data_IF_614393395211
#
_entry.id   IF_614393395211
#
_cell.length_a   1.000
_cell.length_b   1.000
_cell.length_c   1.000
_cell.angle_alpha   90.00
_cell.angle_beta   90.00
_cell.angle_gamma   90.00
#
_symmetry.space_group_name_H-M   'P 1'
#
loop_
_entity.id
_entity.type
_entity.pdbx_description
1 polymer ?
#
# COMPACT_ATOMS: atom_id res chain seq x y z
N UNK A 1 28.69 -4.40 5.44
CA UNK A 1 27.93 -3.11 4.82
C UNK A 1 27.54 -2.96 3.11
N UNK A 2 27.77 -3.19 2.86
CA UNK A 2 27.92 -2.91 1.01
C UNK A 2 26.24 -4.19 0.33
N UNK A 3 26.66 -5.62 0.99
CA UNK A 3 25.81 -6.46 0.62
C UNK A 3 25.11 -7.05 2.23
N UNK A 4 24.77 -6.41 3.59
CA UNK A 4 23.93 -6.27 4.51
C UNK A 4 22.56 -5.52 3.63
N UNK A 5 23.75 -4.36 3.04
CA UNK A 5 22.07 -2.95 2.64
C UNK A 5 21.37 -3.54 1.48
N UNK A 6 22.73 -4.47 -0.09
CA UNK A 6 21.68 -4.79 -0.82
C UNK A 6 20.70 -6.07 0.03
N UNK A 7 20.86 -6.98 0.88
CA UNK A 7 20.28 -7.89 1.27
C UNK A 7 18.90 -7.74 1.93
N UNK A 8 19.14 -6.22 2.68
CA UNK A 8 17.85 -5.46 3.18
C UNK A 8 16.89 -5.33 1.83
N UNK A 9 17.94 -4.50 1.17
CA UNK A 9 16.92 -3.76 0.23
C UNK A 9 15.96 -4.62 -0.87
N UNK A 10 16.73 -6.04 -1.31
CA UNK A 10 16.10 -6.61 -1.84
C UNK A 10 14.83 -7.78 -1.56
N UNK A 11 15.67 -7.92 0.24
CA UNK A 11 14.16 -8.50 0.85
C UNK A 11 12.87 -7.73 1.00
N UNK A 12 13.16 -6.42 1.35
CA UNK A 12 12.26 -5.20 1.76
C UNK A 12 11.51 -4.64 0.41
N UNK A 13 12.07 -4.76 -0.81
CA UNK A 13 11.55 -4.28 -2.13
C UNK A 13 10.65 -5.83 -2.79
N UNK A 14 11.17 -6.96 -2.25
CA UNK A 14 10.25 -8.40 -2.35
C UNK A 14 8.92 -8.32 -1.14
N UNK A 15 8.95 -7.94 -0.23
CA UNK A 15 7.94 -8.06 0.27
C UNK A 15 7.02 -6.17 0.42
N UNK A 16 7.72 -5.63 -0.48
CA UNK A 16 6.32 -4.32 -0.80
C UNK A 16 6.35 -5.23 -2.27
N UNK A 17 6.71 -5.46 -2.94
CA UNK A 17 6.11 -6.00 -4.68
C UNK A 17 5.33 -7.16 -3.88
N UNK A 18 5.33 -8.24 -2.89
CA UNK A 18 4.27 -9.08 -2.94
C UNK A 18 3.62 -8.18 -2.37
N UNK A 19 3.33 -7.19 -1.37
CA UNK A 19 1.95 -6.38 -0.84
C UNK A 19 1.01 -5.74 -1.82
N UNK A 20 2.40 -4.88 -2.83
CA UNK A 20 1.54 -4.43 -3.93
C UNK A 20 0.45 -5.32 -4.14
N UNK A 21 0.90 -6.24 -4.68
CA UNK A 21 0.28 -7.53 -5.84
C UNK A 21 -0.81 -7.97 -4.91
N UNK A 22 -0.89 -7.90 -3.76
CA UNK A 22 -2.15 -8.54 -3.05
C UNK A 22 -3.44 -7.30 -3.27
N UNK A 23 -2.83 -5.98 -2.98
CA UNK A 23 -3.78 -4.95 -3.37
C UNK A 23 -4.39 -4.97 -4.47
N UNK A 24 -3.69 -5.33 -5.96
CA UNK A 24 -4.39 -4.86 -6.91
C UNK A 24 -4.39 -6.88 -7.49
N UNK A 25 -4.66 -7.45 -6.34
CA UNK A 25 -5.33 -8.71 -6.98
C UNK A 25 -7.12 -8.74 -6.16
N UNK A 26 -6.75 -8.25 -4.81
CA UNK A 26 -8.04 -7.68 -4.42
C UNK A 26 -8.87 -6.75 -5.02
N UNK A 27 -8.43 -5.74 -5.48
CA UNK A 27 -9.04 -4.67 -6.39
C UNK A 27 -9.90 -5.69 -7.48
N UNK A 28 -8.66 -6.22 -8.51
CA UNK A 28 -9.76 -6.97 -9.14
C UNK A 28 -10.58 -7.90 -8.96
N UNK A 29 -10.73 -8.41 -7.83
CA UNK A 29 -11.56 -9.73 -7.14
C UNK A 29 -12.91 -8.89 -6.93
N UNK A 30 -12.47 -7.86 -6.49
CA UNK A 30 -13.75 -6.51 -5.84
C UNK A 30 -14.40 -5.89 -7.21
N UNK A 31 -13.50 -5.89 -8.55
CA UNK A 31 -13.45 -5.32 -9.52
C UNK A 31 -14.75 -6.34 -10.42
N UNK A 32 -15.18 -7.45 -10.41
CA UNK A 32 -15.99 -7.84 -10.80
C UNK A 32 -17.11 -7.85 -11.03
N UNK A 33 -17.57 -7.20 -9.84
CA UNK A 33 -19.21 -6.65 -9.26
C UNK A 33 -19.28 -5.60 -10.81
N UNK A 34 -20.46 -5.81 -11.69
CA UNK A 34 -20.82 -5.19 -12.87
C UNK A 34 -21.63 -3.48 -12.15
N UNK A 35 -21.92 -3.24 -11.22
CA UNK A 35 -22.29 -1.93 -10.58
C UNK A 35 -20.97 -1.11 -9.70
N UNK A 36 -19.94 -1.85 -9.46
CA UNK A 36 -18.83 -1.25 -8.76
C UNK A 36 -17.69 -1.27 -9.04
N UNK A 37 -17.68 -2.35 -10.45
CA UNK A 37 -16.35 -2.67 -10.24
C UNK A 37 -15.22 -1.74 -10.86
N UNK A 38 -15.64 -0.82 -11.92
CA UNK A 38 -14.38 0.58 -12.56
C UNK A 38 -14.41 1.17 -11.03
N UNK A 39 -15.16 1.55 -10.29
CA UNK A 39 -14.23 2.51 -9.40
C UNK A 39 -13.58 1.62 -7.87
N UNK A 40 -13.96 0.13 -8.17
CA UNK A 40 -12.86 -0.77 -7.48
C UNK A 40 -11.57 -0.91 -8.24
N UNK A 41 -11.19 -0.74 -9.26
CA UNK A 41 -10.16 -1.11 -10.00
C UNK A 41 -9.81 0.45 -10.15
N UNK A 42 -9.83 1.58 -10.14
CA UNK A 42 -9.55 2.88 -10.26
C UNK A 42 -8.84 3.18 -8.93
N UNK A 43 -9.63 3.18 -7.74
CA UNK A 43 -9.34 3.18 -6.20
C UNK A 43 -8.08 1.64 -5.79
N UNK A 44 -8.27 0.77 -6.20
CA UNK A 44 -6.99 -0.73 -6.39
C UNK A 44 -5.88 0.66 -6.50
N UNK A 45 -5.66 0.76 -8.08
CA UNK A 45 -4.70 1.38 -8.79
C UNK A 45 -4.16 2.75 -7.87
N UNK A 46 -4.07 3.56 -7.61
CA UNK A 46 -4.24 4.44 -7.16
C UNK A 46 -3.45 4.62 -5.47
N UNK A 47 -4.46 3.42 -4.49
CA UNK A 47 -4.34 3.08 -3.41
C UNK A 47 -2.99 2.59 -3.51
N UNK A 48 -2.60 1.58 -4.79
CA UNK A 48 -1.39 0.44 -4.71
C UNK A 48 0.15 1.42 -4.92
N UNK A 49 0.07 2.52 -6.01
CA UNK A 49 0.62 3.31 -5.86
C UNK A 49 0.98 4.13 -5.01
N UNK A 50 0.05 4.63 -4.04
CA UNK A 50 0.59 5.48 -3.08
C UNK A 50 1.26 4.25 -1.59
N UNK A 51 0.69 3.41 -1.48
CA UNK A 51 1.55 2.08 -0.58
C UNK A 51 2.86 1.97 -1.45
N UNK A 52 3.42 1.83 -2.37
CA UNK A 52 4.71 1.64 -2.89
C UNK A 52 5.47 2.49 -2.73
N UNK A 53 4.99 3.74 -3.15
CA UNK A 53 5.68 4.90 -3.10
C UNK A 53 5.98 5.58 -1.63
N UNK A 54 5.29 4.94 -0.70
CA UNK A 54 5.29 5.76 0.75
C UNK A 54 6.18 4.05 1.27
N UNK A 55 6.19 3.04 0.93
CA UNK A 55 7.16 1.42 1.18
C UNK A 55 8.70 2.37 0.77
N UNK A 56 8.97 2.49 -0.37
CA UNK A 56 9.90 2.50 -1.16
C UNK A 56 10.63 4.17 -0.17
N UNK A 57 10.42 4.67 0.13
CA UNK A 57 10.57 5.84 0.93
C UNK A 57 11.07 5.47 2.69
N UNK A 58 10.24 4.51 2.93
CA UNK A 58 10.30 4.34 4.39
C UNK A 58 11.40 3.23 4.29
N UNK A 59 11.68 1.83 3.48
CA UNK A 59 12.75 1.59 2.84
C UNK A 59 14.12 2.14 3.03
N UNK A 60 14.25 3.18 2.26
CA UNK A 60 14.98 4.25 2.09
C UNK A 60 15.92 4.63 3.41
N UNK A 61 14.82 4.92 3.91
CA UNK A 61 14.95 5.60 5.23
C UNK A 61 15.51 4.85 6.47
N UNK A 62 15.21 3.56 6.32
CA UNK A 62 15.93 2.57 7.10
C UNK A 62 17.23 2.10 6.81
N UNK A 63 16.75 2.22 5.29
CA UNK A 63 18.53 1.65 4.78
C UNK A 63 19.79 2.65 4.30
N UNK A 64 19.18 3.95 4.87
CA UNK A 64 20.47 4.76 4.86
C UNK A 64 20.41 4.92 6.45
N UNK A 65 19.90 4.42 7.60
CA UNK A 65 19.91 4.40 8.73
C UNK A 65 20.94 3.23 9.32
N UNK A 66 21.04 2.14 8.69
CA UNK A 66 22.11 1.57 9.21
C UNK A 66 23.53 1.33 8.92
N UNK A 67 23.93 2.19 8.14
CA UNK A 67 25.55 2.74 8.24
C UNK A 67 25.41 3.30 8.86
N UNK A 68 25.04 4.79 9.27
CA UNK A 68 25.15 5.80 10.32
C UNK A 68 25.33 4.76 11.80
N UNK A 69 23.97 3.70 12.37
CA UNK A 69 24.34 3.63 13.41
C UNK A 69 25.29 2.12 14.02
N UNK A 70 25.99 1.81 12.87
CA UNK A 70 27.00 0.68 12.46
C UNK A 70 26.63 -0.38 13.20
N UNK A 71 25.43 -0.75 13.16
CA UNK A 71 25.10 -1.97 14.07
C UNK A 71 24.99 -3.40 13.55
N UNK A 72 26.37 -3.51 12.89
CA UNK A 72 27.03 -5.07 12.16
C UNK A 72 25.63 -5.89 11.96
N UNK A 73 25.75 -7.15 11.43
CA UNK A 73 24.99 -7.84 11.33
C UNK A 73 23.79 -7.99 12.00
N UNK A 74 23.55 -7.99 12.75
CA UNK A 74 22.59 -7.54 14.02
C UNK A 74 21.69 -6.65 13.93
N UNK A 75 21.83 -5.89 13.47
CA UNK A 75 20.67 -4.48 13.17
C UNK A 75 19.79 -4.67 12.05
N UNK A 76 20.42 -5.85 11.12
CA UNK A 76 19.54 -6.73 9.68
C UNK A 76 18.40 -7.15 10.22
N UNK A 77 18.43 -7.90 11.39
CA UNK A 77 16.88 -8.03 11.79
C UNK A 77 15.81 -7.93 12.57
N UNK A 78 16.42 -6.39 13.38
CA UNK A 78 15.45 -5.55 13.74
C UNK A 78 15.09 -5.01 13.06
N UNK A 79 16.27 -4.23 11.33
CA UNK A 79 15.65 -3.14 10.75
C UNK A 79 14.74 -4.23 9.70
N UNK A 80 14.06 -5.61 9.77
CA UNK A 80 13.85 -6.15 8.57
C UNK A 80 12.32 -6.32 9.15
N UNK A 81 12.31 -6.53 11.00
CA UNK A 81 11.46 -6.80 11.86
C UNK A 81 10.63 -5.27 11.47
N UNK A 82 11.19 -4.39 12.29
CA UNK A 82 10.70 -3.31 11.99
C UNK A 82 9.81 -2.52 10.39
N UNK A 83 10.83 -2.77 9.22
CA UNK A 83 10.23 -2.18 7.98
C UNK A 83 8.72 -3.52 7.61
N UNK A 84 8.62 -4.90 8.39
CA UNK A 84 7.77 -5.65 7.39
C UNK A 84 6.31 -5.33 8.62
N UNK A 85 6.61 -5.02 10.07
CA UNK A 85 5.21 -4.26 10.78
C UNK A 85 5.04 -3.21 10.63
N UNK A 86 5.77 -1.98 9.90
CA UNK A 86 5.16 -0.76 9.14
C UNK A 86 4.32 -1.35 7.48
N UNK A 87 5.07 -2.33 6.80
CA UNK A 87 4.49 -2.71 5.76
C UNK A 87 3.09 -3.47 5.82
N UNK A 88 2.79 -4.40 6.85
CA UNK A 88 1.54 -4.94 7.25
C UNK A 88 0.53 -3.67 7.84
N UNK A 89 0.98 -2.77 8.75
CA UNK A 89 -0.06 -1.68 9.18
C UNK A 89 -0.20 -0.57 8.00
N UNK A 90 0.52 -0.49 7.06
CA UNK A 90 -0.11 0.19 5.88
C UNK A 90 -0.93 -0.93 4.83
N UNK A 91 -0.68 -1.91 4.66
CA UNK A 91 -1.43 -2.70 3.82
C UNK A 91 -2.78 -3.42 4.24
N UNK A 92 -3.04 -3.34 5.85
CA UNK A 92 -4.25 -3.26 6.21
C UNK A 92 -5.17 -2.44 6.12
N UNK A 93 -4.43 -1.01 6.31
CA UNK A 93 -5.03 0.31 5.92
C UNK A 93 -5.37 0.47 4.72
N UNK A 94 -4.81 -0.09 3.85
CA UNK A 94 -4.84 0.00 2.42
C UNK A 94 -6.44 -0.80 1.68
N UNK A 95 -6.33 -1.91 2.04
CA UNK A 95 -7.30 -2.89 2.39
C UNK A 95 -8.53 -2.09 2.93
N UNK A 96 -8.58 -2.28 4.18
CA UNK A 96 -9.88 -1.44 4.76
C UNK A 96 -10.43 -0.35 3.59
N UNK A 97 -9.44 0.72 3.23
CA UNK A 97 -10.22 2.11 2.85
C UNK A 97 -10.76 1.54 1.38
N UNK A 98 -10.20 0.39 0.72
CA UNK A 98 -10.26 0.13 -0.88
C UNK A 98 -12.03 -0.64 -0.52
N UNK A 99 -12.08 -1.38 0.59
CA UNK A 99 -13.29 -1.92 1.16
C UNK A 99 -14.30 -1.09 1.32
N UNK A 100 -14.16 0.00 1.87
CA UNK A 100 -14.86 1.46 2.08
C UNK A 100 -15.27 1.72 1.08
N UNK A 101 -14.89 2.11 0.16
CA UNK A 101 -14.53 2.85 -1.27
C UNK A 101 -15.98 1.81 -2.09
N UNK A 102 -15.59 0.29 -2.58
CA UNK A 102 -15.78 -0.63 -2.63
C UNK A 102 -17.81 -0.76 -2.23
N UNK A 103 -17.99 -0.19 -0.67
CA UNK A 103 -19.03 -0.30 -0.05
C UNK A 103 -19.72 0.95 -0.65
N UNK A 104 -19.26 1.84 -0.47
CA UNK A 104 -20.04 3.21 -1.01
C UNK A 104 -20.34 3.31 -2.50
N UNK A 105 -19.39 2.37 -3.47
CA UNK A 105 -19.80 2.29 -5.13
C UNK A 105 -21.21 1.26 -4.76
N UNK A 106 -21.47 0.00 -4.18
CA UNK A 106 -22.57 -0.49 -4.40
C UNK A 106 -23.66 -0.01 -3.67
N UNK A 107 -23.93 0.65 -2.23
CA UNK A 107 -24.73 1.54 -1.69
C UNK A 107 -24.53 3.04 -1.90
N UNK A 108 -24.72 3.66 -3.06
CA UNK A 108 -24.29 4.97 -2.79
C UNK A 108 -25.69 5.51 -2.04
N UNK A 109 -25.46 6.89 -1.22
CA UNK A 109 -26.30 7.52 -0.11
C UNK A 109 -26.96 7.87 -1.47
N UNK A 110 -28.51 7.97 -0.38
CA UNK A 110 -29.58 8.93 -1.52
C UNK A 110 -29.44 10.24 -2.06
N UNK A 111 -28.71 10.99 -1.16
CA UNK A 111 -27.80 12.23 -2.14
C UNK A 111 -27.48 12.08 -3.43
N UNK A 112 -26.42 11.01 -3.82
CA UNK A 112 -26.47 10.89 -4.97
C UNK A 112 -27.47 10.31 -6.08
N UNK A 113 -28.17 9.43 -5.77
CA UNK A 113 -29.65 9.34 -6.60
C UNK A 113 -30.42 10.24 -6.88
N UNK A 114 -30.40 11.40 -6.71
CA UNK A 114 -30.80 12.93 -7.03
C UNK A 114 -29.98 13.52 -7.40
N UNK A 115 -29.67 13.45 -9.11
CA UNK A 115 -28.68 14.21 -10.18
C UNK A 115 -27.66 15.37 -9.58
N UNK A 116 -26.94 15.36 -9.16
CA UNK A 116 -26.10 16.71 -9.27
C UNK A 116 -24.57 15.98 -9.07
N UNK A 117 -23.80 16.85 -10.24
CA UNK A 117 -22.46 16.31 -9.94
C UNK A 117 -21.59 17.22 -9.00
N UNK A 118 -21.41 16.52 -7.89
CA UNK A 118 -20.28 17.40 -7.16
C UNK A 118 -18.73 16.80 -7.85
N UNK A 119 -18.42 17.68 -8.72
CA UNK A 119 -17.57 18.54 -9.06
C UNK A 119 -17.02 19.60 -8.31
N UNK A 120 -15.56 19.20 -7.70
CA UNK A 120 -14.69 20.22 -7.96
C UNK A 120 -15.23 21.79 -7.40
N UNK A 121 -14.82 21.82 -5.98
CA UNK A 121 -14.02 23.09 -5.92
C UNK A 121 -13.55 23.31 -4.11
N UNK A 122 -12.43 24.51 -4.14
CA UNK A 122 -11.71 24.44 -2.91
C UNK A 122 -10.97 23.52 -1.98
#
# INVERSE_FOLDING_TARGET
MLFQIATYLALALLMVTAMTLMILKISSILGDCPQSGSAAQAAGVTIATGYAMIALGGIGLIGAAMPVLDLGVWGLLPALGFAAICLGLGFAHAVATLRAVVREAVNPPATVATGKPAASAA
#
